data_IF_649501307829
#
_entry.id   IF_649501307829
#
_cell.length_a   1.000
_cell.length_b   1.000
_cell.length_c   1.000
_cell.angle_alpha   90.00
_cell.angle_beta   90.00
_cell.angle_gamma   90.00
#
_symmetry.space_group_name_H-M   'P 1'
#
loop_
_entity.id
_entity.type
_entity.pdbx_description
1 polymer ?
#
# COMPACT_ATOMS: atom_id res chain seq x y z
N UNK A 1 12.30 9.60 1.24
CA UNK A 1 11.21 9.20 0.93
C UNK A 1 10.96 7.68 0.32
N UNK A 2 11.98 7.19 -0.50
CA UNK A 2 12.19 5.88 -0.62
C UNK A 2 12.57 5.05 0.60
N UNK A 3 13.46 5.70 1.27
CA UNK A 3 14.55 5.43 2.63
C UNK A 3 13.06 4.83 3.83
N UNK A 4 12.52 5.78 3.46
CA UNK A 4 11.51 5.63 4.57
C UNK A 4 10.19 4.87 4.50
N UNK A 5 9.31 4.60 3.29
CA UNK A 5 9.23 3.54 2.74
C UNK A 5 9.40 1.89 3.24
N UNK A 6 10.84 1.98 2.85
CA UNK A 6 11.62 0.63 2.78
C UNK A 6 12.08 0.64 4.35
N UNK A 7 12.15 1.31 5.10
CA UNK A 7 12.24 1.24 6.42
C UNK A 7 11.20 0.86 6.95
N UNK A 8 10.25 1.10 7.26
CA UNK A 8 8.95 1.18 7.32
C UNK A 8 8.41 -0.32 7.30
N UNK A 9 8.53 -0.55 6.15
CA UNK A 9 8.54 -2.17 4.95
C UNK A 9 9.13 -3.22 6.23
N UNK A 10 10.22 -2.95 5.96
CA UNK A 10 11.10 -3.67 6.52
C UNK A 10 11.18 -3.96 8.16
N UNK A 11 10.53 -3.04 8.89
CA UNK A 11 10.59 -2.78 10.33
C UNK A 11 9.07 -3.81 10.72
N UNK A 12 8.09 -3.19 9.61
CA UNK A 12 6.49 -3.81 9.51
C UNK A 12 6.60 -5.43 9.49
N UNK A 13 7.87 -6.03 8.80
CA UNK A 13 7.93 -7.65 8.46
C UNK A 13 8.41 -8.48 9.77
N UNK A 14 9.56 -7.53 10.69
CA UNK A 14 10.13 -8.11 11.21
C UNK A 14 9.34 -7.60 13.15
N UNK A 15 8.19 -6.96 12.91
CA UNK A 15 7.56 -6.80 13.99
C UNK A 15 7.67 -5.67 14.83
N UNK A 16 8.97 -4.62 14.01
CA UNK A 16 9.52 -3.79 14.62
C UNK A 16 9.12 -2.28 14.80
N UNK A 17 7.67 -2.15 15.47
CA UNK A 17 6.69 -0.93 15.47
C UNK A 17 7.19 0.36 15.38
N UNK A 18 8.36 0.36 16.75
CA UNK A 18 9.18 1.42 17.35
C UNK A 18 10.41 1.89 15.74
N UNK A 19 10.47 1.03 15.13
CA UNK A 19 11.85 1.12 13.78
C UNK A 19 10.67 2.02 12.69
N UNK A 20 9.55 1.44 12.56
CA UNK A 20 8.76 1.75 12.00
C UNK A 20 7.81 3.49 12.08
N UNK A 21 7.53 3.47 13.22
CA UNK A 21 7.33 5.14 13.79
C UNK A 21 8.72 6.01 14.25
N UNK A 22 9.93 5.45 14.32
CA UNK A 22 11.07 6.30 13.90
C UNK A 22 11.23 6.66 12.14
N UNK A 23 11.12 5.72 12.18
CA UNK A 23 11.16 6.29 10.48
C UNK A 23 9.56 7.02 9.59
N UNK A 24 8.70 7.21 10.32
CA UNK A 24 8.10 7.89 9.85
C UNK A 24 7.85 9.26 10.59
N UNK A 25 8.82 9.22 12.27
CA UNK A 25 9.29 10.90 12.58
C UNK A 25 9.79 11.60 11.83
N UNK A 26 10.96 10.90 11.15
CA UNK A 26 11.37 11.78 9.92
C UNK A 26 10.92 12.69 8.75
N UNK A 27 9.53 13.02 8.66
CA UNK A 27 8.98 13.05 7.75
C UNK A 27 8.40 14.46 8.75
N UNK A 28 8.46 14.44 9.76
CA UNK A 28 7.82 15.67 10.55
C UNK A 28 8.54 16.85 10.19
N UNK A 29 7.37 18.25 9.94
CA UNK A 29 8.01 19.58 9.60
C UNK A 29 8.48 19.68 10.87
N UNK A 30 8.86 21.40 10.89
CA UNK A 30 9.06 22.12 12.36
C UNK A 30 8.43 22.62 13.12
N UNK A 31 6.89 22.00 12.86
CA UNK A 31 5.50 22.31 13.74
C UNK A 31 5.30 20.58 14.12
N UNK A 32 6.39 19.77 13.70
CA UNK A 32 6.15 17.84 14.42
C UNK A 32 5.16 17.51 13.96
N UNK A 33 4.59 18.13 12.34
CA UNK A 33 3.63 17.48 11.42
C UNK A 33 3.68 16.69 10.51
N UNK A 34 3.08 16.11 9.81
CA UNK A 34 3.40 14.97 8.88
C UNK A 34 2.88 16.32 7.05
N UNK A 35 3.98 16.69 6.63
CA UNK A 35 3.39 17.35 5.44
C UNK A 35 1.94 16.60 4.83
N UNK A 36 0.95 16.96 3.86
CA UNK A 36 -0.10 16.47 3.18
C UNK A 36 0.55 16.06 2.13
N UNK A 37 1.68 16.65 1.37
CA UNK A 37 2.62 16.22 0.57
C UNK A 37 3.58 14.97 0.14
N UNK A 38 4.16 14.84 1.81
CA UNK A 38 4.84 13.98 1.85
C UNK A 38 3.86 12.77 2.41
N UNK A 39 2.97 12.68 3.09
CA UNK A 39 1.77 11.89 3.34
C UNK A 39 1.61 11.13 1.90
N UNK A 40 1.45 11.94 1.24
CA UNK A 40 0.57 11.59 -0.35
C UNK A 40 1.82 10.52 -0.93
N UNK A 41 2.54 11.20 -0.74
CA UNK A 41 4.02 10.48 -1.30
C UNK A 41 4.37 9.31 -0.82
N UNK A 42 4.23 9.02 0.57
CA UNK A 42 4.85 8.09 1.32
C UNK A 42 3.69 6.98 0.81
N UNK A 43 2.57 7.27 0.67
CA UNK A 43 1.05 6.44 0.46
C UNK A 43 1.17 5.99 -1.09
N UNK A 44 1.65 6.78 -1.95
CA UNK A 44 1.69 6.45 -3.08
C UNK A 44 3.01 4.94 -3.46
N UNK A 45 4.45 5.60 -2.95
CA UNK A 45 5.17 4.65 -2.60
C UNK A 45 4.46 3.58 -2.01
N UNK A 46 4.27 3.14 -1.06
CA UNK A 46 3.74 2.14 -0.79
C UNK A 46 2.80 1.29 -1.61
N UNK A 47 1.45 1.79 -1.60
CA UNK A 47 0.58 1.42 -2.67
C UNK A 47 0.81 0.22 -3.40
N UNK A 48 1.41 1.43 -4.46
CA UNK A 48 2.31 0.94 -6.01
C UNK A 48 3.01 -0.21 -6.03
N UNK A 49 4.03 -0.22 -4.32
CA UNK A 49 4.40 -1.52 -4.01
C UNK A 49 3.64 -2.65 -3.88
N UNK A 50 2.85 -2.25 -3.02
CA UNK A 50 1.52 -3.79 -2.70
C UNK A 50 1.37 -3.66 -4.04
N UNK A 51 0.85 -3.28 -4.95
CA UNK A 51 0.37 -3.31 -6.06
C UNK A 51 1.29 -4.21 -7.12
N UNK A 52 2.23 -3.84 -7.41
CA UNK A 52 3.59 -4.86 -7.99
C UNK A 52 3.42 -5.86 -7.60
N UNK A 53 3.44 -6.31 -6.15
CA UNK A 53 3.81 -7.58 -5.65
C UNK A 53 2.73 -8.56 -6.10
N UNK A 54 1.32 -7.79 -5.40
CA UNK A 54 0.41 -8.71 -5.96
C UNK A 54 -0.26 -9.20 -6.92
N UNK A 55 0.32 -8.04 -8.25
CA UNK A 55 -0.20 -8.56 -9.38
C UNK A 55 0.64 -9.54 -9.89
N UNK A 56 2.20 -9.92 -9.42
CA UNK A 56 3.44 -11.10 -9.51
C UNK A 56 2.33 -12.13 -8.87
N UNK A 57 2.04 -12.43 -7.49
CA UNK A 57 1.48 -12.81 -6.41
C UNK A 57 0.10 -13.63 -7.59
N UNK A 58 -0.74 -12.45 -8.09
CA UNK A 58 -1.56 -12.91 -8.91
C UNK A 58 -1.81 -13.73 -9.73
N UNK A 59 -0.59 -13.21 -11.28
CA UNK A 59 -0.01 -14.31 -12.07
C UNK A 59 0.60 -15.10 -11.71
N UNK A 60 1.04 -15.50 -10.52
CA UNK A 60 1.65 -16.88 -10.10
C UNK A 60 0.82 -17.67 -9.83
N UNK A 61 -0.48 -17.45 -9.26
CA UNK A 61 -1.63 -18.19 -8.86
C UNK A 61 -2.60 -18.28 -10.01
N UNK A 62 -2.62 -17.80 -11.09
CA UNK A 62 -3.19 -18.13 -12.40
C UNK A 62 -2.33 -19.28 -13.45
N UNK A 63 -2.88 -20.78 -13.25
CA UNK A 63 -2.92 -21.58 -14.07
C UNK A 63 -2.89 -21.22 -15.36
N UNK A 64 -2.21 -22.20 -16.47
CA UNK A 64 -2.36 -21.71 -17.72
C UNK A 64 -3.33 -21.51 -18.17
N UNK A 65 -4.43 -21.75 -18.00
CA UNK A 65 -5.97 -21.56 -18.62
C UNK A 65 -6.37 -20.31 -17.68
N UNK A 66 -5.85 -19.28 -16.38
CA UNK A 66 -6.40 -18.77 -16.21
C UNK A 66 -6.04 -17.34 -17.03
N UNK A 67 -7.25 -16.27 -16.76
CA UNK A 67 -6.79 -15.12 -17.68
C UNK A 67 -5.95 -14.00 -17.09
N UNK A 68 -5.16 -13.76 -17.16
CA UNK A 68 -4.49 -12.52 -16.25
C UNK A 68 -5.52 -11.51 -15.67
N UNK A 69 -6.44 -11.03 -16.01
CA UNK A 69 -7.11 -9.93 -15.74
C UNK A 69 -8.29 -10.47 -14.55
N UNK A 70 -8.48 -12.17 -14.23
CA UNK A 70 -9.14 -12.67 -13.58
C UNK A 70 -8.73 -12.61 -12.21
N UNK A 71 -7.44 -12.15 -11.56
CA UNK A 71 -6.79 -12.81 -10.59
C UNK A 71 -6.97 -11.57 -9.26
N UNK A 72 -8.08 -11.92 -8.85
CA UNK A 72 -8.67 -11.58 -7.41
C UNK A 72 -8.25 -11.23 -6.63
N UNK A 73 -7.60 -10.29 -5.48
CA UNK A 73 -7.30 -9.41 -4.30
C UNK A 73 -8.60 -10.26 -3.68
N UNK A 74 -8.82 -10.92 -2.73
CA UNK A 74 -10.03 -11.41 -1.72
C UNK A 74 -9.37 -10.88 -0.63
N UNK A 75 -10.07 -9.81 0.01
CA UNK A 75 -10.37 -9.60 1.36
C UNK A 75 -10.51 -10.73 1.95
N UNK A 76 -10.30 -11.02 3.13
CA UNK A 76 -10.64 -12.18 4.50
C UNK A 76 -10.82 -10.96 5.51
N UNK A 77 -12.28 -11.56 5.81
CA UNK A 77 -12.64 -11.30 7.45
C UNK A 77 -12.96 -12.91 8.05
N UNK A 78 -13.20 -12.58 9.71
CA UNK A 78 -13.63 -14.07 10.29
C UNK A 78 -14.89 -14.45 9.68
N UNK A 79 -15.64 -14.24 8.81
CA UNK A 79 -16.29 -14.65 8.04
C UNK A 79 -16.64 -14.85 6.94
N UNK A 80 -15.49 -14.67 6.07
CA UNK A 80 -14.98 -14.99 4.81
C UNK A 80 -15.04 -14.13 3.98
N UNK A 81 -14.81 -13.93 2.46
CA UNK A 81 -14.40 -12.81 1.65
C UNK A 81 -15.38 -11.63 1.60
N UNK A 82 -14.59 -10.60 2.14
CA UNK A 82 -15.09 -9.22 2.22
C UNK A 82 -15.35 -8.18 0.66
N UNK A 83 -16.57 -7.82 0.06
CA UNK A 83 -16.49 -6.78 -0.94
C UNK A 83 -15.78 -5.82 -0.22
N UNK A 84 -15.17 -5.06 -1.39
CA UNK A 84 -14.31 -3.54 -0.67
C UNK A 84 -15.27 -2.84 -0.37
N UNK A 85 -16.69 -2.68 -1.49
CA UNK A 85 -17.37 -1.81 -0.95
C UNK A 85 -17.97 -1.49 0.47
N UNK A 86 -18.08 -3.06 0.99
CA UNK A 86 -18.65 -3.12 2.35
C UNK A 86 -17.52 -2.65 3.71
N UNK A 87 -16.47 -2.28 2.85
CA UNK A 87 -15.01 -1.91 3.90
C UNK A 87 -15.42 -0.42 4.55
N UNK A 88 -15.92 -0.20 5.42
CA UNK A 88 -15.58 1.46 6.26
C UNK A 88 -14.09 2.60 5.48
N UNK A 89 -14.41 3.75 5.32
CA UNK A 89 -13.49 4.78 5.04
C UNK A 89 -12.57 4.95 6.24
N UNK A 90 -11.09 5.06 6.17
CA UNK A 90 -10.15 5.28 5.32
C UNK A 90 -9.75 3.73 4.53
N UNK A 91 -9.88 2.45 4.79
CA UNK A 91 -9.41 1.45 4.46
C UNK A 91 -10.07 1.36 2.88
N UNK A 92 -11.65 1.38 2.78
CA UNK A 92 -12.23 1.59 1.28
C UNK A 92 -11.09 1.91 0.45
N UNK A 93 -10.81 3.24 0.75
CA UNK A 93 -9.61 4.13 -0.48
C UNK A 93 -8.11 3.81 -0.44
N UNK A 94 -7.88 2.94 0.32
CA UNK A 94 -6.63 2.26 0.39
C UNK A 94 -6.51 1.11 -0.39
N UNK A 95 -7.57 0.09 0.03
CA UNK A 95 -7.53 -0.94 -0.91
C UNK A 95 -7.93 -1.31 -2.28
N UNK A 96 -8.89 0.17 -2.80
CA UNK A 96 -9.32 0.62 -4.34
C UNK A 96 -7.84 1.17 -4.65
N UNK A 97 -6.87 2.06 -4.19
CA UNK A 97 -5.84 2.39 -4.39
C UNK A 97 -4.97 1.34 -5.15
N UNK A 98 -5.15 0.13 -3.71
CA UNK A 98 -3.95 -0.67 -3.98
C UNK A 98 -4.73 -1.97 -5.38
N UNK A 99 -6.18 -1.86 -5.45
CA UNK A 99 -6.36 -2.85 -6.87
C UNK A 99 -6.30 -1.70 -8.25
N UNK A 100 -6.24 -0.27 -8.16
CA UNK A 100 -5.65 0.12 -9.21
C UNK A 100 -4.68 0.15 -9.22
N UNK A 101 -3.46 -0.21 -8.64
CA UNK A 101 -2.17 -0.42 -9.08
C UNK A 101 -1.63 -1.55 -9.14
N UNK A 102 -2.42 -2.38 -8.74
CA UNK A 102 -2.68 -4.22 -8.99
C UNK A 102 -2.86 -4.72 -10.60
N UNK A 103 -4.02 -4.04 -10.62
CA UNK A 103 -4.05 -3.92 -11.98
C UNK A 103 -3.66 -3.11 -13.46
N UNK A 104 -2.37 -2.19 -12.82
CA UNK A 104 -1.76 -2.03 -13.84
C UNK A 104 -2.14 -0.22 -14.42
N UNK A 105 -2.88 0.60 -13.17
CA UNK A 105 -3.86 1.76 -13.07
C UNK A 105 -2.63 2.78 -12.40
N UNK A 106 -1.69 3.42 -12.38
CA UNK A 106 -1.27 3.45 -11.00
C UNK A 106 -1.65 5.12 -11.06
N UNK A 107 -2.08 6.16 -12.31
CA UNK A 107 -2.68 7.10 -11.57
C UNK A 107 -4.16 7.34 -10.88
N UNK A 108 -4.61 5.90 -11.59
CA UNK A 108 -6.08 5.95 -10.53
C UNK A 108 -5.68 5.71 -9.36
N UNK A 109 -4.71 5.09 -9.03
CA UNK A 109 -4.39 4.81 -7.05
C UNK A 109 -3.89 6.13 -6.68
N UNK A 110 -3.21 7.00 -7.72
CA UNK A 110 -2.69 8.29 -7.19
C UNK A 110 -3.97 8.99 -6.94
N UNK A 111 -5.06 8.90 -7.62
CA UNK A 111 -6.09 10.09 -7.31
C UNK A 111 -6.67 9.58 -6.22
N UNK A 112 -6.87 8.40 -5.76
CA UNK A 112 -7.47 7.70 -4.79
C UNK A 112 -7.25 8.21 -3.47
N UNK A 113 -5.62 8.23 -3.53
CA UNK A 113 -4.58 8.73 -2.42
C UNK A 113 -4.76 9.56 -2.32
N UNK A 114 -4.70 10.66 -3.47
CA UNK A 114 -5.26 11.60 -3.41
C UNK A 114 -6.05 12.72 -2.59
N UNK A 115 -7.49 12.25 -3.06
CA UNK A 115 -8.72 12.34 -2.48
C UNK A 115 -8.70 11.88 -1.14
N UNK A 116 -8.19 10.83 -0.48
CA UNK A 116 -7.92 10.23 0.40
C UNK A 116 -7.35 11.78 1.72
N UNK A 117 -6.04 11.44 1.26
CA UNK A 117 -5.17 12.54 2.14
C UNK A 117 -6.23 14.06 2.38
N UNK A 118 -6.84 14.29 1.07
CA UNK A 118 -7.29 15.81 0.75
C UNK A 118 -8.89 15.96 1.91
N UNK A 119 -9.62 14.92 1.68
CA UNK A 119 -10.77 15.02 2.78
C UNK A 119 -10.17 14.26 4.35
N UNK A 120 -9.71 13.21 4.43
CA UNK A 120 -9.06 12.67 5.67
C UNK A 120 -8.87 13.72 6.74
N UNK A 121 -9.15 13.46 7.68
CA UNK A 121 -8.83 14.11 9.13
C UNK A 121 -7.88 13.59 9.63
N UNK A 122 -7.20 14.86 10.45
CA UNK A 122 -5.45 14.42 10.42
C UNK A 122 -5.72 12.87 11.46
N UNK A 123 -6.02 12.73 12.31
CA UNK A 123 -6.51 11.07 13.50
C UNK A 123 -6.46 9.99 12.41
N UNK A 124 -7.09 10.12 11.07
CA UNK A 124 -7.40 9.11 10.07
C UNK A 124 -5.56 8.79 9.52
N UNK A 125 -4.75 9.83 9.90
CA UNK A 125 -3.51 9.38 8.71
C UNK A 125 -2.51 8.49 8.94
N UNK A 126 -2.13 8.06 10.53
CA UNK A 126 -1.66 7.48 10.99
C UNK A 126 -2.66 5.74 10.56
N UNK A 127 -3.55 5.64 10.56
CA UNK A 127 -4.61 4.51 10.07
C UNK A 127 -4.05 4.09 8.52
N UNK A 128 -4.24 5.24 7.92
CA UNK A 128 -3.96 5.08 6.20
C UNK A 128 -2.42 4.50 6.22
N UNK A 129 -1.28 5.42 6.52
CA UNK A 129 -0.03 5.22 6.59
C UNK A 129 -0.08 3.57 6.84
N UNK A 130 -0.98 2.97 8.28
CA UNK A 130 -0.64 1.81 8.73
C UNK A 130 -1.27 0.97 8.00
N UNK A 131 -2.21 0.98 7.65
CA UNK A 131 -2.92 -0.16 6.13
C UNK A 131 -2.20 -0.10 4.88
N UNK A 132 -1.30 0.53 4.59
CA UNK A 132 -0.67 0.68 3.65
C UNK A 132 0.68 0.20 3.37
N UNK A 133 1.57 -0.39 4.64
CA UNK A 133 2.37 -0.72 5.34
C UNK A 133 2.12 -1.88 5.27
N UNK A 134 0.83 -2.80 6.24
CA UNK A 134 0.61 -3.93 6.36
C UNK A 134 0.43 -4.59 4.97
N UNK A 135 -0.57 -3.95 4.26
CA UNK A 135 -0.36 -4.63 2.98
C UNK A 135 0.93 -4.58 2.07
N UNK A 136 1.78 -3.66 2.23
CA UNK A 136 2.73 -3.83 1.45
C UNK A 136 4.09 -5.04 2.42
N UNK A 137 3.93 -4.66 3.53
CA UNK A 137 4.84 -5.87 3.95
C UNK A 137 4.13 -7.60 3.57
N UNK A 138 3.08 -7.44 4.01
CA UNK A 138 2.37 -8.77 3.55
C UNK A 138 2.62 -9.73 2.29
N UNK A 139 2.20 -8.44 1.59
CA UNK A 139 2.88 -8.50 0.03
C UNK A 139 4.01 -9.19 -0.02
N UNK A 140 4.70 -8.50 0.45
CA UNK A 140 6.50 -9.02 0.21
C UNK A 140 6.62 -10.45 1.41
N UNK A 141 5.90 -10.66 2.00
CA UNK A 141 6.24 -11.88 3.15
C UNK A 141 4.82 -13.08 1.83
N UNK A 142 4.49 -13.15 1.25
CA UNK A 142 3.95 -13.57 0.36
C UNK A 142 4.41 -14.38 -1.26
N UNK A 143 5.07 -13.08 -1.57
CA UNK A 143 6.28 -13.09 -2.69
C UNK A 143 6.85 -14.08 -2.44
N UNK A 144 7.87 -13.64 -0.93
CA UNK A 144 9.05 -14.62 -0.20
C UNK A 144 8.45 -16.20 -0.07
N UNK A 145 7.41 -16.31 0.72
CA UNK A 145 6.96 -17.70 0.91
C UNK A 145 7.09 -18.37 -0.79
N UNK A 146 6.41 -17.73 -1.99
CA UNK A 146 6.15 -18.35 -3.30
C UNK A 146 7.45 -18.20 -3.97
N UNK A 147 8.60 -17.55 -3.46
CA UNK A 147 9.70 -17.25 -4.23
C UNK A 147 9.66 -16.53 -5.14
N UNK A 148 8.84 -15.17 -5.48
CA UNK A 148 8.67 -14.51 -6.70
C UNK A 148 9.55 -13.64 -6.42
N UNK A 149 9.60 -12.84 -7.79
CA UNK A 149 10.70 -11.44 -7.57
C UNK A 149 10.10 -10.78 -6.78
N UNK A 150 10.74 -9.81 -6.22
CA UNK A 150 10.79 -8.51 -4.99
C UNK A 150 10.96 -7.44 -5.93
N UNK A 151 10.39 -6.48 -6.52
CA UNK A 151 10.57 -5.25 -7.16
C UNK A 151 11.17 -4.47 -6.22
N UNK A 152 11.83 -3.52 -6.72
CA UNK A 152 12.73 -2.38 -5.31
C UNK A 152 11.12 -1.46 -5.60
N UNK A 153 11.08 -0.85 -5.11
CA UNK A 153 10.33 0.68 -4.35
C UNK A 153 11.32 1.65 -4.96
N UNK A 154 9.62 2.06 -6.04
CA UNK A 154 10.11 3.75 -6.63
C UNK A 154 9.01 4.69 -6.06
N UNK A 155 9.32 6.04 -6.52
CA UNK A 155 9.11 7.08 -6.72
C UNK A 155 8.28 7.26 -7.62
N UNK A 156 6.36 7.13 -7.34
CA UNK A 156 5.51 7.73 -8.06
C UNK A 156 6.19 9.18 -9.43
N UNK A 157 5.89 8.79 -10.76
CA UNK A 157 6.10 9.80 -11.45
C UNK A 157 5.55 11.36 -10.84
N UNK A 158 6.32 12.41 -11.58
CA UNK A 158 5.90 13.55 -10.98
C UNK A 158 4.71 13.88 -11.85
N UNK A 159 3.71 13.99 -11.40
CA UNK A 159 2.56 14.96 -12.44
C UNK A 159 2.77 16.11 -12.34
N UNK A 160 3.40 16.73 -13.23
CA UNK A 160 2.88 17.98 -13.56
C UNK A 160 2.20 18.90 -13.95
#
# INVERSE_FOLDING_TARGET
MLDVAAVMVAAARRGELDTAVEALLRLRDVQGRIPRADLRLLLAVLVRYAGQLLSGIAGDAAGPDTDPGEAKLQLLDEHGPVPVDRVAPPDRTILRAVLAAMHGHPEDADLHISIAVENAERQHFSHLIGRAVELASGAVVEAERRRLPIPALQLPPRVT
#
